data_IF_514779000201
#
_entry.id   IF_514779000201
#
_cell.length_a   1.000
_cell.length_b   1.000
_cell.length_c   1.000
_cell.angle_alpha   90.00
_cell.angle_beta   90.00
_cell.angle_gamma   90.00
#
_symmetry.space_group_name_H-M   'P 1'
#
loop_
_entity.id
_entity.type
_entity.pdbx_description
1 polymer ?
#
# COMPACT_ATOMS: atom_id res chain seq x y z
N UNK A 1 7.19 14.70 27.70
CA UNK A 1 8.28 14.71 28.08
C UNK A 1 9.65 14.18 27.17
N UNK A 2 10.54 14.71 27.01
CA UNK A 2 11.80 14.46 26.28
C UNK A 2 12.42 13.11 27.64
N UNK A 3 12.53 12.07 26.87
CA UNK A 3 13.48 11.17 27.29
C UNK A 3 14.15 10.25 26.87
N UNK A 4 15.16 11.48 26.28
CA UNK A 4 16.15 11.50 25.32
C UNK A 4 17.52 10.62 26.08
N UNK A 5 17.71 10.46 26.64
CA UNK A 5 18.54 9.47 27.53
C UNK A 5 18.25 7.94 28.13
N UNK A 6 16.94 7.63 27.14
CA UNK A 6 16.62 6.22 27.42
C UNK A 6 16.09 5.59 26.01
N UNK A 7 16.73 4.73 25.87
CA UNK A 7 16.26 3.31 24.26
C UNK A 7 15.51 2.92 24.73
N UNK A 8 14.16 3.15 24.06
CA UNK A 8 13.10 2.21 24.34
C UNK A 8 12.95 0.78 23.55
N UNK A 9 13.14 0.29 23.88
CA UNK A 9 12.91 -1.35 23.24
C UNK A 9 11.56 -1.95 22.63
N UNK A 10 10.99 -1.31 21.00
CA UNK A 10 10.37 -1.31 21.07
C UNK A 10 10.07 -3.02 19.87
N UNK A 11 11.06 -3.91 20.37
CA UNK A 11 10.84 -5.21 19.39
C UNK A 11 9.96 -6.22 20.13
N UNK A 12 10.10 -5.73 21.09
CA UNK A 12 9.43 -6.53 22.53
C UNK A 12 7.30 -6.61 21.97
N UNK A 13 6.88 -5.83 21.42
CA UNK A 13 5.80 -5.72 21.17
C UNK A 13 5.11 -6.34 19.99
N UNK A 14 4.08 -7.29 20.27
CA UNK A 14 3.20 -7.99 18.96
C UNK A 14 2.52 -6.88 18.28
N UNK A 15 2.51 -6.58 17.00
CA UNK A 15 1.58 -5.86 16.52
C UNK A 15 0.07 -6.42 16.26
N UNK A 16 -0.96 -5.94 17.14
CA UNK A 16 -2.30 -6.03 16.98
C UNK A 16 -2.80 -6.48 18.49
N UNK A 17 -1.50 -6.44 19.37
CA UNK A 17 -2.05 -7.03 21.10
C UNK A 17 -2.15 -5.67 21.76
N UNK A 18 -2.90 -6.23 22.76
CA UNK A 18 -3.22 -3.82 23.97
C UNK A 18 -2.32 -4.15 24.79
N UNK A 19 -2.48 -3.10 24.96
CA UNK A 19 -1.50 -2.18 25.62
C UNK A 19 -1.87 -1.41 26.73
N UNK A 20 -1.72 -0.98 28.05
CA UNK A 20 -1.70 0.42 28.75
C UNK A 20 -0.48 1.28 28.54
N UNK A 21 -0.42 2.34 28.55
CA UNK A 21 1.12 3.68 29.01
C UNK A 21 1.77 3.00 29.79
N UNK A 22 1.40 2.45 30.96
CA UNK A 22 2.08 2.12 31.84
C UNK A 22 2.78 1.05 31.49
N UNK A 23 2.36 -0.53 30.80
CA UNK A 23 2.79 -1.73 30.34
C UNK A 23 3.68 -1.01 29.09
N UNK A 24 3.45 0.09 28.12
CA UNK A 24 4.58 0.20 27.55
C UNK A 24 5.64 0.74 27.73
N UNK A 25 5.46 1.95 28.96
CA UNK A 25 7.03 2.07 29.40
C UNK A 25 7.73 0.91 30.19
N UNK A 26 6.87 -0.12 31.10
CA UNK A 26 7.68 -1.44 31.57
C UNK A 26 8.30 -2.54 30.32
N UNK A 27 7.39 -2.75 29.14
CA UNK A 27 8.09 -3.70 28.48
C UNK A 27 8.74 -3.16 27.57
N UNK A 28 8.93 -1.78 27.26
CA UNK A 28 9.73 -1.19 26.15
C UNK A 28 11.45 -0.97 27.06
N UNK A 29 11.64 -1.37 28.54
CA UNK A 29 12.18 -1.07 29.45
C UNK A 29 12.59 0.08 29.80
N UNK A 30 11.91 1.08 29.80
CA UNK A 30 12.84 2.51 30.19
C UNK A 30 11.82 2.96 31.75
N UNK A 31 11.90 4.11 32.35
CA UNK A 31 11.67 4.49 33.57
C UNK A 31 9.94 4.48 33.42
N UNK A 32 9.09 3.89 34.41
CA UNK A 32 7.45 4.16 34.61
C UNK A 32 7.36 5.15 35.46
N UNK A 33 6.61 5.90 35.06
CA UNK A 33 6.09 7.52 35.36
C UNK A 33 5.50 6.85 36.67
N UNK A 34 5.20 7.70 37.90
CA UNK A 34 3.87 6.79 39.00
C UNK A 34 2.62 7.28 38.27
N UNK A 35 2.43 8.35 37.27
CA UNK A 35 0.58 8.31 36.54
C UNK A 35 0.80 7.96 35.29
N UNK A 36 -0.06 7.26 34.49
CA UNK A 36 -0.44 7.40 33.44
C UNK A 36 -0.14 8.77 32.54
N UNK A 37 -1.27 9.70 32.84
CA UNK A 37 -1.46 11.16 32.95
C UNK A 37 -0.24 11.81 32.20
N UNK A 38 1.07 11.41 33.15
CA UNK A 38 2.61 11.95 32.79
C UNK A 38 3.33 11.58 31.39
N UNK A 39 2.16 10.70 30.61
CA UNK A 39 2.69 9.90 29.22
C UNK A 39 1.89 10.55 28.27
N UNK A 40 2.73 11.62 27.69
CA UNK A 40 1.92 12.08 26.58
C UNK A 40 1.56 11.47 25.36
N UNK A 41 0.96 11.89 24.47
CA UNK A 41 0.40 11.72 23.26
C UNK A 41 1.61 11.58 21.97
N UNK A 42 2.86 12.46 22.56
CA UNK A 42 4.49 12.46 21.44
C UNK A 42 4.99 11.85 22.79
N UNK A 43 5.91 11.32 22.74
CA UNK A 43 7.15 10.48 23.81
C UNK A 43 8.49 10.62 23.11
N UNK A 44 9.58 11.44 23.26
CA UNK A 44 10.61 11.17 22.43
C UNK A 44 11.91 9.93 23.54
N UNK A 45 12.33 9.36 23.33
CA UNK A 45 13.47 8.48 23.25
C UNK A 45 14.45 8.86 22.55
N UNK A 46 15.76 8.25 22.84
CA UNK A 46 17.02 8.42 22.10
C UNK A 46 16.74 7.83 21.13
N UNK A 47 16.70 6.77 20.79
CA UNK A 47 16.56 5.92 19.51
C UNK A 47 15.18 6.19 18.80
N UNK A 48 14.22 6.80 19.59
CA UNK A 48 12.33 6.78 18.78
C UNK A 48 11.73 7.85 19.22
N UNK A 49 10.59 7.40 18.30
CA UNK A 49 9.46 8.52 18.72
C UNK A 49 8.36 8.03 19.40
N UNK A 50 7.81 7.62 20.20
CA UNK A 50 6.09 6.78 20.90
C UNK A 50 5.47 7.67 20.24
N UNK A 51 4.54 7.22 19.85
CA UNK A 51 2.66 8.02 19.69
C UNK A 51 1.52 7.31 19.88
N UNK A 52 0.83 7.79 20.82
CA UNK A 52 -0.41 7.52 21.48
C UNK A 52 -1.80 8.27 20.95
N UNK A 53 -2.15 7.49 19.97
CA UNK A 53 -2.96 8.12 19.38
C UNK A 53 -4.49 7.57 19.55
N UNK A 54 -5.38 8.62 19.29
CA UNK A 54 -6.60 8.25 19.79
C UNK A 54 -7.76 8.54 18.41
N UNK A 55 -8.13 7.85 17.87
CA UNK A 55 -8.59 7.75 16.26
C UNK A 55 -10.34 8.87 16.35
N UNK A 56 -10.99 8.64 17.06
CA UNK A 56 -12.16 8.99 16.93
C UNK A 56 -12.13 10.25 18.55
N UNK A 57 -12.07 11.37 17.81
CA UNK A 57 -12.05 13.10 18.51
C UNK A 57 -13.35 13.28 18.27
N UNK A 58 -13.99 12.82 18.31
CA UNK A 58 -15.93 13.60 18.33
C UNK A 58 -15.99 14.45 19.67
N UNK A 59 -15.96 13.89 20.43
CA UNK A 59 -15.60 14.12 22.16
C UNK A 59 -14.65 15.08 22.68
N UNK A 60 -14.09 15.68 21.57
CA UNK A 60 -13.13 16.78 21.78
C UNK A 60 -13.49 17.94 21.42
N UNK A 61 -13.18 19.11 21.98
CA UNK A 61 -13.06 20.60 21.39
C UNK A 61 -12.66 20.62 19.82
N UNK A 62 -13.43 21.47 19.14
CA UNK A 62 -12.49 21.64 17.41
C UNK A 62 -11.23 22.13 17.30
N UNK A 63 -10.85 22.35 18.34
CA UNK A 63 -8.92 23.14 18.17
C UNK A 63 -8.27 21.49 18.57
N UNK A 64 -9.04 20.31 19.01
CA UNK A 64 -8.16 19.08 19.26
C UNK A 64 -8.98 18.10 18.11
N UNK A 65 -9.26 18.22 17.17
CA UNK A 65 -9.67 17.35 16.64
C UNK A 65 -8.99 17.21 15.14
N UNK A 66 -7.77 16.64 15.56
CA UNK A 66 -6.67 16.36 14.23
C UNK A 66 -7.42 15.00 13.78
N UNK A 67 -7.10 15.16 12.43
CA UNK A 67 -7.47 14.08 11.51
C UNK A 67 -6.40 12.72 11.28
N UNK A 68 -6.51 12.01 12.00
CA UNK A 68 -5.92 10.78 11.98
C UNK A 68 -6.71 9.89 11.54
N UNK A 69 -5.55 9.16 10.61
CA UNK A 69 -6.88 7.74 9.56
C UNK A 69 -5.62 6.88 9.07
N UNK A 70 -6.43 5.89 8.82
CA UNK A 70 -5.24 5.10 7.74
C UNK A 70 -5.75 4.54 6.64
N UNK A 71 -5.13 4.56 6.20
CA UNK A 71 -5.40 5.08 4.51
C UNK A 71 -4.88 3.16 3.69
N UNK A 72 -5.28 3.07 2.48
CA UNK A 72 -5.04 2.07 2.17
C UNK A 72 -5.30 0.52 2.81
N UNK A 73 -6.29 0.43 3.56
CA UNK A 73 -6.72 -0.65 4.16
C UNK A 73 -5.47 -0.75 5.10
N UNK A 74 -4.72 0.11 6.34
CA UNK A 74 -3.59 0.46 6.89
C UNK A 74 -2.45 0.52 6.52
N UNK A 75 -2.38 0.01 5.81
CA UNK A 75 -0.82 0.21 4.97
C UNK A 75 0.02 1.90 5.06
N UNK A 76 -0.80 2.56 5.11
CA UNK A 76 -0.50 3.81 5.47
C UNK A 76 -1.01 4.84 6.37
N UNK A 77 -0.57 5.57 7.24
CA UNK A 77 -0.76 6.12 8.36
C UNK A 77 -0.71 8.07 8.23
N UNK A 78 -1.81 8.42 8.18
CA UNK A 78 -1.84 9.72 8.01
C UNK A 78 -2.35 10.21 9.33
N UNK A 79 -1.50 11.12 9.82
CA UNK A 79 -1.42 11.81 10.85
C UNK A 79 -1.06 13.26 11.14
N UNK A 80 -1.86 13.96 11.84
CA UNK A 80 -2.32 15.53 12.21
C UNK A 80 -1.55 16.19 13.66
N UNK A 81 -0.09 16.49 13.67
CA UNK A 81 0.40 17.25 14.98
C UNK A 81 -0.87 17.63 15.36
N UNK A 82 -0.75 17.61 17.13
CA UNK A 82 -0.62 18.68 17.69
C UNK A 82 -0.32 20.10 17.59
N UNK A 83 -1.10 21.25 17.44
CA UNK A 83 -1.31 22.90 17.05
C UNK A 83 0.44 23.38 17.61
N UNK A 84 0.78 23.06 18.63
CA UNK A 84 2.10 23.27 19.39
C UNK A 84 3.35 22.61 18.72
N UNK A 85 3.09 21.76 17.69
CA UNK A 85 4.26 21.35 16.91
C UNK A 85 4.09 22.05 15.59
N UNK A 86 5.47 22.41 15.09
CA UNK A 86 6.05 23.06 13.27
C UNK A 86 6.48 21.61 13.16
N UNK A 87 6.94 22.33 12.12
CA UNK A 87 8.16 21.28 11.31
C UNK A 87 9.66 21.41 11.68
N UNK A 88 9.73 22.30 12.59
CA UNK A 88 10.89 22.64 13.19
C UNK A 88 11.06 22.17 14.72
N UNK A 89 9.84 21.61 15.39
CA UNK A 89 9.89 20.96 16.79
C UNK A 89 10.66 19.89 16.59
N UNK A 90 11.65 19.36 17.47
CA UNK A 90 12.76 18.56 17.56
C UNK A 90 11.96 17.23 17.69
N UNK A 91 10.77 17.10 17.53
CA UNK A 91 10.05 15.61 17.29
C UNK A 91 9.65 15.40 15.65
N UNK A 92 8.84 16.87 15.25
CA UNK A 92 8.83 16.58 13.95
C UNK A 92 10.15 16.55 13.20
N UNK A 93 11.07 17.56 13.59
CA UNK A 93 12.28 16.98 12.59
C UNK A 93 13.08 15.25 12.92
N UNK A 94 12.93 15.01 13.67
CA UNK A 94 13.44 13.82 14.40
C UNK A 94 11.91 12.68 12.96
N UNK A 95 10.99 13.15 13.07
CA UNK A 95 10.18 11.88 12.12
C UNK A 95 10.54 12.04 10.51
N UNK A 96 11.12 13.55 10.26
CA UNK A 96 11.40 13.79 8.96
C UNK A 96 12.45 13.15 8.50
N UNK A 97 13.73 13.61 9.40
CA UNK A 97 14.89 12.68 9.74
C UNK A 97 15.14 11.32 9.60
N UNK A 98 13.57 10.80 9.23
CA UNK A 98 13.79 9.39 9.16
C UNK A 98 13.71 8.15 10.63
N UNK A 99 14.12 9.27 12.10
CA UNK A 99 14.12 8.21 13.49
C UNK A 99 12.64 7.48 13.06
N UNK A 100 12.55 6.09 13.40
CA UNK A 100 11.90 5.15 13.71
C UNK A 100 10.60 6.03 14.89
N UNK A 101 9.32 6.09 14.19
CA UNK A 101 8.33 6.41 14.76
C UNK A 101 7.09 4.66 15.30
N UNK A 102 6.98 5.03 16.47
CA UNK A 102 6.27 3.59 16.78
C UNK A 102 4.79 4.14 17.36
N UNK A 103 3.58 3.01 16.84
CA UNK A 103 2.58 3.70 16.87
C UNK A 103 1.53 3.07 17.78
N UNK A 104 1.17 3.69 18.79
CA UNK A 104 0.25 2.57 19.82
C UNK A 104 -1.40 3.34 19.36
N UNK A 105 -2.10 2.80 18.82
CA UNK A 105 -3.43 3.50 18.45
C UNK A 105 -4.70 2.94 18.81
N UNK A 106 -5.61 3.59 19.35
CA UNK A 106 -7.18 3.04 19.84
C UNK A 106 -7.75 3.90 19.23
N UNK A 107 -9.60 3.20 19.01
CA UNK A 107 -10.59 4.11 18.65
C UNK A 107 -10.88 5.14 19.55
N UNK A 108 -11.94 4.67 20.22
CA UNK A 108 -12.16 5.54 21.51
C UNK A 108 -11.20 5.86 22.72
N UNK A 109 -11.45 7.45 23.48
CA UNK A 109 -10.74 7.05 24.84
C UNK A 109 -11.19 6.30 25.62
N UNK A 110 -12.67 6.33 25.70
CA UNK A 110 -13.27 5.54 27.14
C UNK A 110 -14.70 5.37 26.46
N UNK A 111 -15.21 3.75 26.86
CA UNK A 111 -16.43 3.12 26.64
C UNK A 111 -17.06 3.44 27.57
N UNK A 112 -18.16 3.60 27.89
CA UNK A 112 -18.95 3.25 28.54
C UNK A 112 -18.17 4.04 30.24
N UNK A 113 -17.32 4.82 29.93
CA UNK A 113 -16.59 5.44 31.35
C UNK A 113 -15.52 5.03 31.12
N UNK A 114 -15.17 3.58 31.11
CA UNK A 114 -13.91 2.64 30.71
C UNK A 114 -12.78 3.36 29.98
N UNK A 115 -11.56 3.52 30.44
CA UNK A 115 -10.31 3.99 29.58
C UNK A 115 -10.04 2.51 28.58
N UNK A 116 -10.04 2.91 27.69
CA UNK A 116 -9.76 1.84 26.33
C UNK A 116 -7.84 1.68 26.29
N UNK A 117 -7.55 0.30 26.05
CA UNK A 117 -6.45 0.23 25.85
C UNK A 117 -6.02 0.47 24.45
N UNK A 118 -4.60 0.89 24.17
CA UNK A 118 -4.04 1.04 22.76
C UNK A 118 -3.33 -0.30 22.14
N UNK A 119 -3.84 -0.52 20.78
CA UNK A 119 -3.18 -1.50 20.10
C UNK A 119 -1.84 -1.05 19.52
N UNK A 120 -0.69 -1.95 19.64
CA UNK A 120 0.43 -1.84 18.59
C UNK A 120 0.21 -2.06 17.03
N UNK A 121 -0.02 -0.91 16.80
CA UNK A 121 0.10 -0.92 15.22
C UNK A 121 1.62 -0.96 14.17
N UNK A 122 2.46 -0.92 14.91
CA UNK A 122 4.12 -0.98 14.32
C UNK A 122 4.70 0.00 14.70
N UNK A 123 5.64 -0.49 13.95
CA UNK A 123 6.90 0.94 12.91
C UNK A 123 6.36 1.71 12.00
N UNK A 124 6.25 3.09 12.12
CA UNK A 124 6.35 3.95 11.09
C UNK A 124 7.13 4.09 10.36
N UNK A 125 7.17 4.79 9.00
CA UNK A 125 8.05 5.02 8.18
C UNK A 125 7.67 6.60 7.54
N UNK A 126 8.54 7.47 7.58
CA UNK A 126 7.92 8.70 7.23
C UNK A 126 8.12 8.79 5.69
N UNK A 127 7.19 9.47 4.97
CA UNK A 127 7.36 9.32 3.80
C UNK A 127 7.29 10.97 3.15
N UNK A 128 6.37 11.69 3.49
CA UNK A 128 6.45 13.14 3.44
C UNK A 128 5.61 14.09 4.25
N UNK A 129 5.45 15.21 4.55
CA UNK A 129 4.83 15.91 5.18
C UNK A 129 4.62 17.20 4.56
N UNK A 130 3.19 17.64 4.82
CA UNK A 130 2.29 18.66 3.85
C UNK A 130 2.18 19.97 5.20
N UNK A 131 1.57 21.39 5.34
CA UNK A 131 1.46 22.38 6.12
C UNK A 131 2.12 22.38 7.17
N UNK A 132 1.87 23.81 7.67
CA UNK A 132 2.95 24.39 9.02
C UNK A 132 2.80 23.88 10.17
N UNK A 133 1.06 23.94 10.60
CA UNK A 133 0.27 23.75 11.60
C UNK A 133 -1.30 23.61 11.74
N UNK A 134 -1.46 22.84 11.78
CA UNK A 134 -0.92 21.61 12.38
C UNK A 134 0.36 21.04 11.65
N UNK A 135 0.95 20.31 11.24
CA UNK A 135 1.75 19.51 10.65
C UNK A 135 0.57 17.99 10.32
N UNK A 136 0.92 17.86 9.26
CA UNK A 136 0.47 17.07 8.31
C UNK A 136 1.48 15.77 8.05
N UNK A 137 1.65 14.55 8.34
CA UNK A 137 2.10 13.59 7.97
C UNK A 137 2.12 12.60 7.37
N UNK A 138 2.34 11.79 6.25
CA UNK A 138 2.49 10.69 6.18
C UNK A 138 3.27 9.70 6.35
N UNK A 139 3.01 8.50 6.28
CA UNK A 139 3.81 7.12 7.29
C UNK A 139 3.29 6.26 5.99
N UNK A 140 4.34 5.46 5.81
CA UNK A 140 3.88 3.65 4.83
C UNK A 140 4.24 3.45 6.98
N UNK A 141 3.59 2.45 7.25
CA UNK A 141 3.51 1.20 8.41
C UNK A 141 3.65 0.14 8.02
N UNK A 142 5.50 -0.16 8.37
CA UNK A 142 6.41 -1.52 8.49
C UNK A 142 6.01 -2.30 8.59
N UNK A 143 5.27 -2.75 9.84
CA UNK A 143 4.65 -4.30 10.38
C UNK A 143 3.26 -4.02 9.94
N UNK A 144 2.99 -3.38 8.56
CA UNK A 144 1.14 -3.88 7.92
C UNK A 144 1.43 -5.34 8.53
N UNK A 145 -0.28 -5.93 8.17
CA UNK A 145 -0.88 -7.07 8.49
C UNK A 145 -1.64 -6.83 7.48
N UNK A 146 -1.52 -7.93 6.17
CA UNK A 146 -2.32 -8.26 5.57
C UNK A 146 -3.49 -9.14 6.16
N UNK A 147 -3.45 -10.00 6.60
CA UNK A 147 -4.70 -10.20 7.99
C UNK A 147 -4.16 -10.04 8.95
N UNK A 148 -5.19 -8.81 9.36
CA UNK A 148 -4.72 -8.22 10.83
C UNK A 148 -5.45 -9.46 11.74
N UNK A 149 -5.57 -9.42 13.13
CA UNK A 149 -6.61 -9.49 14.17
C UNK A 149 -7.69 -9.20 13.97
N UNK A 150 -8.84 -9.25 14.68
CA UNK A 150 -9.97 -8.35 14.88
C UNK A 150 -9.52 -7.01 15.49
N UNK A 151 -9.18 -6.59 15.96
CA UNK A 151 -9.05 -5.39 16.96
C UNK A 151 -8.08 -4.72 16.21
N UNK A 152 -7.07 -5.13 15.37
CA UNK A 152 -6.78 -4.05 14.00
C UNK A 152 -6.70 -3.71 13.17
N UNK A 153 -7.99 -5.21 12.96
CA UNK A 153 -8.59 -4.61 11.31
C UNK A 153 -9.61 -3.90 11.61
N UNK A 154 -10.37 -3.58 12.77
CA UNK A 154 -11.45 -2.52 13.24
C UNK A 154 -10.58 -1.38 13.08
N UNK A 155 -9.26 -1.13 13.54
CA UNK A 155 -8.66 0.54 13.61
C UNK A 155 -8.12 0.53 12.20
N UNK A 156 -8.17 -0.12 11.39
CA UNK A 156 -7.30 -0.29 9.95
C UNK A 156 -8.72 0.38 8.93
N UNK A 157 -10.14 -0.07 9.40
CA UNK A 157 -11.17 0.13 8.65
C UNK A 157 -11.66 1.23 9.19
N UNK A 158 -11.17 1.88 10.36
CA UNK A 158 -11.80 3.13 10.91
C UNK A 158 -11.46 4.22 10.43
N UNK A 159 -12.82 5.12 9.81
CA UNK A 159 -12.99 6.27 9.22
C UNK A 159 -14.03 7.15 9.67
N UNK A 160 -13.69 8.39 9.60
CA UNK A 160 -14.75 9.60 9.83
C UNK A 160 -15.34 10.05 8.06
N UNK A 161 -16.19 10.95 7.99
CA UNK A 161 -16.46 11.16 6.95
C UNK A 161 -15.47 12.26 6.14
N UNK A 162 -14.75 12.97 7.04
CA UNK A 162 -14.02 13.35 6.15
C UNK A 162 -12.47 12.89 5.97
N UNK A 163 -12.52 11.21 5.69
CA UNK A 163 -11.94 10.52 4.82
C UNK A 163 -12.09 10.87 3.34
N UNK A 164 -12.92 11.31 2.61
CA UNK A 164 -13.14 11.81 1.52
C UNK A 164 -12.40 12.77 0.48
N UNK A 165 -12.72 13.90 1.32
CA UNK A 165 -11.96 15.37 1.85
C UNK A 165 -10.64 15.04 1.85
N UNK A 166 -10.04 14.09 2.82
CA UNK A 166 -8.05 14.03 2.62
C UNK A 166 -7.82 13.42 1.42
N UNK A 167 -8.75 11.89 0.91
CA UNK A 167 -8.74 11.58 0.21
C UNK A 167 -8.68 12.35 -1.57
N UNK A 168 -8.95 13.22 -1.55
CA UNK A 168 -9.35 14.25 -2.49
C UNK A 168 -7.64 15.53 -2.55
N UNK A 169 -7.45 15.75 -1.35
CA UNK A 169 -6.58 16.60 -0.72
C UNK A 169 -4.94 16.36 -0.83
N UNK A 170 -4.41 14.89 -1.31
CA UNK A 170 -3.28 14.30 -0.71
C UNK A 170 -2.87 14.47 -2.21
N UNK A 171 -1.66 14.84 -2.42
CA UNK A 171 -1.08 15.19 -3.91
C UNK A 171 -1.43 14.04 -5.00
N UNK A 172 -1.59 13.58 -5.52
CA UNK A 172 -2.21 12.81 -6.68
C UNK A 172 -0.70 11.42 -6.81
N UNK A 173 0.18 11.74 -6.52
CA UNK A 173 1.55 10.88 -6.25
C UNK A 173 1.42 10.04 -4.94
N UNK A 174 0.38 10.30 -4.29
CA UNK A 174 0.30 9.71 -2.80
C UNK A 174 -0.85 9.44 -2.79
N UNK A 175 -2.07 9.70 -4.14
CA UNK A 175 -3.40 8.92 -4.42
C UNK A 175 -2.89 7.71 -4.74
N UNK A 176 -1.77 7.81 -5.79
CA UNK A 176 -0.98 7.07 -6.67
C UNK A 176 -0.80 5.78 -5.56
N UNK A 177 -0.69 5.58 -4.93
CA UNK A 177 -1.14 4.50 -3.69
C UNK A 177 -1.52 3.01 -4.14
N UNK A 178 -1.17 2.71 -5.13
CA UNK A 178 -1.73 0.87 -5.41
C UNK A 178 -1.65 0.52 -4.01
N UNK A 179 -3.13 -0.23 -3.76
CA UNK A 179 -3.07 -1.71 -2.76
C UNK A 179 -1.51 -2.43 -3.07
N UNK A 180 -1.00 -1.81 -1.64
CA UNK A 180 0.73 -2.40 -2.16
C UNK A 180 1.02 -2.71 -0.29
N UNK A 181 0.30 -3.50 0.34
CA UNK A 181 0.69 -5.01 -0.06
C UNK A 181 2.76 -5.24 0.17
N UNK A 182 2.97 -5.10 1.36
CA UNK A 182 4.43 -5.59 1.88
C UNK A 182 4.05 -6.56 2.32
N UNK A 183 3.97 -7.64 1.74
CA UNK A 183 4.73 -8.74 0.53
C UNK A 183 5.04 -8.06 -0.80
N UNK A 184 4.75 -6.98 -1.34
CA UNK A 184 4.84 -6.65 -2.64
C UNK A 184 6.35 -5.60 -2.95
N UNK A 185 6.76 -5.10 -2.15
CA UNK A 185 8.08 -4.28 -2.68
C UNK A 185 8.79 -4.83 -3.68
N UNK A 186 8.91 -6.07 -3.39
CA UNK A 186 9.98 -7.31 -4.27
C UNK A 186 8.84 -7.16 -5.84
N UNK A 187 7.29 -7.71 -4.67
CA UNK A 187 6.38 -8.50 -6.03
C UNK A 187 6.29 -7.38 -7.20
N UNK A 188 6.09 -6.02 -6.92
CA UNK A 188 5.59 -5.02 -7.93
C UNK A 188 6.53 -4.59 -8.93
N UNK A 189 8.06 -4.38 -8.87
CA UNK A 189 9.25 -4.49 -9.60
C UNK A 189 9.30 -5.49 -10.23
N UNK A 190 9.01 -6.90 -9.55
CA UNK A 190 9.09 -8.37 -10.41
C UNK A 190 8.05 -8.32 -11.25
N UNK A 191 6.77 -8.48 -10.63
CA UNK A 191 5.62 -8.30 -11.55
C UNK A 191 5.62 -6.68 -12.96
N UNK A 192 6.29 -6.02 -12.81
CA UNK A 192 6.57 -5.20 -14.13
C UNK A 192 8.05 -5.35 -14.67
N UNK A 193 8.68 -6.82 -14.13
CA UNK A 193 10.02 -6.71 -15.10
C UNK A 193 9.27 -7.97 -15.65
N UNK A 194 8.22 -9.13 -15.12
CA UNK A 194 7.82 -9.84 -15.91
C UNK A 194 6.80 -9.56 -16.52
N UNK A 195 5.73 -8.47 -16.20
CA UNK A 195 5.10 -7.51 -17.88
C UNK A 195 6.12 -7.18 -18.55
N UNK A 196 7.16 -6.68 -18.69
CA UNK A 196 8.04 -6.02 -19.38
C UNK A 196 8.94 -7.22 -20.15
N UNK A 197 9.29 -8.21 -19.69
CA UNK A 197 9.88 -9.39 -20.34
C UNK A 197 8.94 -9.79 -21.44
N UNK A 198 7.60 -10.12 -21.02
CA UNK A 198 6.41 -11.17 -21.41
C UNK A 198 5.88 -10.30 -23.14
N UNK A 199 6.27 -8.64 -22.81
CA UNK A 199 5.68 -7.34 -23.82
C UNK A 199 6.84 -7.45 -24.78
N UNK A 200 8.18 -7.37 -23.72
CA UNK A 200 9.38 -7.77 -25.38
C UNK A 200 9.60 -9.00 -25.78
N UNK A 201 8.84 -10.07 -25.40
CA UNK A 201 9.07 -11.76 -26.02
C UNK A 201 7.68 -11.52 -27.34
N UNK A 202 6.61 -10.88 -26.83
CA UNK A 202 5.65 -10.50 -27.74
C UNK A 202 5.90 -10.05 -28.39
N UNK A 203 6.70 -8.68 -28.98
CA UNK A 203 6.65 -7.65 -29.82
C UNK A 203 8.11 -8.05 -31.06
N UNK A 204 9.16 -9.06 -30.33
CA UNK A 204 10.10 -9.83 -30.99
C UNK A 204 9.71 -11.12 -31.59
N UNK A 205 8.06 -12.26 -30.74
CA UNK A 205 7.83 -12.87 -31.97
C UNK A 205 7.18 -11.87 -33.05
N UNK A 206 6.04 -11.33 -33.06
CA UNK A 206 5.28 -10.81 -34.18
C UNK A 206 6.37 -10.24 -35.07
N UNK A 207 7.25 -9.37 -34.43
CA UNK A 207 8.44 -9.16 -35.59
C UNK A 207 9.12 -9.78 -35.80
N UNK A 208 9.56 -11.00 -35.90
CA UNK A 208 9.88 -11.95 -36.51
C UNK A 208 8.82 -12.55 -37.66
N UNK A 209 7.73 -12.63 -37.61
CA UNK A 209 7.13 -12.64 -38.21
C UNK A 209 6.53 -12.17 -39.21
N UNK A 210 7.27 -10.57 -39.58
CA UNK A 210 6.75 -9.64 -40.03
C UNK A 210 6.21 -9.17 -40.31
N UNK A 211 5.86 -8.73 -39.07
CA UNK A 211 4.60 -7.44 -38.37
C UNK A 211 5.29 -6.20 -37.78
N UNK A 212 4.85 -4.99 -38.50
CA UNK A 212 4.84 -3.92 -37.63
C UNK A 212 4.30 -3.84 -36.41
N UNK A 213 5.05 -3.73 -35.19
CA UNK A 213 4.61 -3.77 -33.96
C UNK A 213 5.02 -2.03 -33.17
N UNK A 214 3.68 -2.02 -32.58
CA UNK A 214 3.07 -0.97 -31.95
C UNK A 214 2.64 -1.21 -30.51
N UNK A 215 3.14 -0.60 -29.60
CA UNK A 215 2.44 -0.36 -27.94
C UNK A 215 2.08 0.21 -27.45
N UNK A 216 0.63 -0.19 -27.32
CA UNK A 216 -0.38 1.06 -27.02
C UNK A 216 -0.75 0.14 -25.41
N UNK A 217 -0.07 -0.17 -24.55
CA UNK A 217 -0.46 -0.22 -23.37
C UNK A 217 -0.34 0.42 -22.50
N UNK A 218 -0.06 1.51 -22.43
CA UNK A 218 -0.57 2.40 -21.47
C UNK A 218 -1.81 3.39 -22.08
N UNK A 219 -2.30 3.46 -23.41
CA UNK A 219 -3.90 4.15 -23.70
C UNK A 219 -4.90 3.52 -23.89
N UNK A 220 -4.71 2.31 -24.45
CA UNK A 220 -5.57 1.22 -25.26
C UNK A 220 -6.11 0.32 -24.07
N UNK A 221 -7.31 -0.53 -23.68
CA UNK A 221 -7.05 -1.60 -23.66
C UNK A 221 -6.76 -2.97 -23.65
N UNK A 222 -5.76 -2.94 -24.72
CA UNK A 222 -5.21 -4.19 -25.09
C UNK A 222 -3.54 -3.45 -25.21
N UNK A 223 -2.61 -4.27 -24.78
CA UNK A 223 -1.39 -4.20 -25.19
C UNK A 223 -0.79 -3.75 -25.97
N UNK A 224 -0.48 -4.89 -27.26
CA UNK A 224 -0.21 -4.26 -29.01
C UNK A 224 -0.87 -4.04 -30.06
N UNK A 225 -0.80 -3.29 -30.90
CA UNK A 225 -1.37 -3.28 -32.44
C UNK A 225 0.18 -4.19 -32.96
N UNK A 226 -0.57 -5.19 -33.73
CA UNK A 226 0.04 -5.58 -35.14
C UNK A 226 -0.42 -5.68 -36.55
N UNK A 227 0.68 -4.90 -37.02
CA UNK A 227 0.29 -4.68 -38.42
C UNK A 227 0.91 -5.64 -39.79
N UNK A 228 0.47 -6.04 -40.47
CA UNK A 228 1.05 -7.02 -41.62
C UNK A 228 0.38 -6.80 -42.95
N UNK A 229 1.05 -5.93 -44.05
CA UNK A 229 0.06 -6.01 -45.21
C UNK A 229 -1.43 -5.70 -44.72
N UNK A 230 -2.49 -5.72 -45.20
CA UNK A 230 -3.62 -6.01 -45.34
C UNK A 230 -4.39 -6.36 -43.46
N UNK A 231 -3.31 -6.96 -43.13
CA UNK A 231 -3.78 -7.48 -41.80
C UNK A 231 -3.62 -6.76 -40.25
N UNK A 232 -4.37 -6.50 -39.66
CA UNK A 232 -4.59 -5.75 -38.89
C UNK A 232 -5.30 -6.34 -37.51
N UNK A 233 -4.05 -6.29 -36.27
CA UNK A 233 -4.61 -6.99 -34.88
C UNK A 233 -3.99 -6.96 -33.87
N UNK A 234 -5.10 -7.06 -32.90
CA UNK A 234 -4.77 -6.38 -31.50
C UNK A 234 -3.84 -7.89 -30.74
N UNK A 235 -3.01 -7.67 -29.77
CA UNK A 235 -2.56 -8.97 -28.82
C UNK A 235 -2.87 -8.12 -27.44
N UNK A 236 -3.17 -8.93 -26.60
CA UNK A 236 -3.01 -8.86 -25.19
C UNK A 236 -1.88 -9.94 -24.55
N UNK A 237 -1.21 -9.25 -23.68
CA UNK A 237 0.08 -9.81 -23.40
C UNK A 237 -0.15 -10.42 -21.61
N UNK A 238 0.34 -12.02 -21.13
CA UNK A 238 -0.07 -11.73 -20.05
C UNK A 238 1.17 -12.59 -19.92
N UNK A 239 2.41 -12.44 -18.29
CA UNK A 239 3.60 -12.81 -17.97
C UNK A 239 3.09 -13.71 -17.01
N UNK A 240 3.88 -14.45 -16.75
CA UNK A 240 3.74 -15.05 -15.18
C UNK A 240 4.96 -16.29 -15.02
N UNK A 241 5.27 -16.78 -13.82
CA UNK A 241 6.64 -17.61 -13.37
C UNK A 241 5.32 -18.80 -13.40
N UNK A 242 4.34 -18.84 -13.37
CA UNK A 242 3.58 -20.46 -12.84
C UNK A 242 3.76 -21.29 -14.85
N UNK A 243 2.99 -22.11 -14.34
CA UNK A 243 2.73 -23.12 -15.63
C UNK A 243 1.74 -22.26 -17.17
N UNK A 244 1.21 -21.02 -16.35
CA UNK A 244 0.56 -20.32 -17.50
C UNK A 244 -0.88 -20.80 -17.57
N UNK A 245 -1.19 -21.84 -16.74
CA UNK A 245 -2.46 -22.52 -17.02
C UNK A 245 -3.69 -21.63 -16.81
N UNK A 246 -3.57 -20.85 -16.04
CA UNK A 246 -4.50 -19.66 -15.67
C UNK A 246 -3.67 -18.22 -15.46
N UNK A 247 -4.12 -17.27 -16.20
CA UNK A 247 -3.75 -16.13 -16.34
C UNK A 247 -4.83 -14.59 -15.51
N UNK A 248 -4.64 -13.80 -15.53
CA UNK A 248 -5.38 -12.95 -14.62
C UNK A 248 -5.63 -11.89 -15.84
N UNK A 249 -6.86 -11.96 -16.49
CA UNK A 249 -7.71 -10.64 -17.27
C UNK A 249 -8.81 -9.48 -17.13
N UNK A 250 -8.84 -8.75 -17.12
CA UNK A 250 -9.76 -7.43 -16.82
C UNK A 250 -10.99 -7.50 -17.59
N UNK A 251 -11.93 -7.20 -17.55
CA UNK A 251 -13.22 -6.83 -17.59
C UNK A 251 -12.97 -5.86 -19.19
N UNK A 252 -12.13 -5.47 -19.51
CA UNK A 252 -12.42 -4.56 -20.33
C UNK A 252 -11.39 -5.02 -21.18
N UNK A 253 -10.09 -5.69 -20.83
CA UNK A 253 -9.87 -6.83 -21.99
C UNK A 253 -10.87 -7.69 -22.61
N UNK A 254 -11.97 -8.50 -21.56
CA UNK A 254 -12.26 -9.72 -21.88
C UNK A 254 -13.39 -8.93 -23.10
N UNK A 255 -14.15 -7.60 -22.96
CA UNK A 255 -15.23 -7.17 -23.87
C UNK A 255 -14.44 -6.73 -25.02
N UNK A 256 -13.14 -5.90 -25.02
CA UNK A 256 -12.23 -5.68 -26.31
C UNK A 256 -11.91 -7.30 -26.86
N UNK A 257 -11.88 -8.50 -26.31
CA UNK A 257 -11.56 -9.44 -27.09
C UNK A 257 -12.74 -10.18 -27.81
N UNK A 258 -13.63 -9.88 -26.97
CA UNK A 258 -15.46 -10.13 -27.61
C UNK A 258 -15.55 -8.77 -29.06
N UNK A 259 -15.09 -8.13 -28.75
CA UNK A 259 -15.48 -6.96 -30.04
C UNK A 259 -15.20 -7.71 -31.36
N UNK A 260 -16.47 -7.53 -32.28
CA UNK A 260 -15.97 -7.93 -33.37
C UNK A 260 -15.13 -7.09 -34.50
N UNK A 261 -15.29 -5.77 -33.61
CA UNK A 261 -14.24 -4.39 -34.68
C UNK A 261 -12.73 -4.89 -35.00
N UNK A 262 -12.37 -5.73 -34.47
CA UNK A 262 -10.81 -6.21 -34.57
C UNK A 262 -10.37 -8.16 -33.99
N UNK A 263 -9.31 -8.37 -35.15
CA UNK A 263 -8.50 -9.65 -33.69
C UNK A 263 -7.71 -9.67 -33.16
N UNK A 264 -8.31 -10.11 -31.66
CA UNK A 264 -7.29 -10.15 -30.58
C UNK A 264 -6.96 -11.43 -30.57
N UNK A 265 -5.95 -11.24 -30.10
CA UNK A 265 -5.02 -12.14 -29.57
C UNK A 265 -4.55 -12.61 -28.17
N UNK A 266 -4.28 -13.47 -27.56
CA UNK A 266 -4.23 -13.70 -25.87
C UNK A 266 -2.45 -14.04 -26.36
N UNK A 267 -1.75 -13.98 -25.97
CA UNK A 267 -0.10 -14.10 -26.13
C UNK A 267 0.08 -14.16 -24.56
N UNK A 268 0.47 -15.45 -24.12
CA UNK A 268 0.98 -15.59 -22.52
C UNK A 268 2.51 -16.14 -22.87
N UNK A 269 3.33 -15.38 -21.87
CA UNK A 269 4.50 -16.09 -21.49
C UNK A 269 4.51 -16.69 -20.24
N UNK A 270 5.12 -17.90 -20.18
CA UNK A 270 4.83 -18.79 -19.06
C UNK A 270 6.19 -18.98 -18.79
N UNK A 271 6.30 -19.43 -16.66
CA UNK A 271 8.02 -20.31 -16.43
C UNK A 271 8.31 -19.10 -16.95
N UNK A 272 8.53 -17.98 -16.42
CA UNK A 272 9.59 -16.76 -16.63
C UNK A 272 10.28 -17.09 -14.93
N UNK A 273 11.65 -17.25 -15.77
CA UNK A 273 12.45 -17.10 -14.19
C UNK A 273 13.20 -15.65 -13.75
N UNK A 274 12.73 -15.33 -12.51
CA UNK A 274 13.62 -14.19 -12.00
C UNK A 274 14.26 -14.12 -10.60
N UNK A 275 15.56 -13.50 -10.99
CA UNK A 275 16.44 -13.47 -10.03
C UNK A 275 17.00 -11.75 -9.94
N UNK A 276 17.33 -11.92 -8.51
CA UNK A 276 17.64 -10.38 -7.51
C UNK A 276 19.00 -10.59 -7.66
N UNK A 277 19.06 -8.93 -8.02
CA UNK A 277 20.64 -7.94 -8.24
C UNK A 277 20.90 -7.33 -6.82
N UNK A 278 22.21 -7.49 -6.69
CA UNK A 278 23.00 -6.11 -5.32
C UNK A 278 22.24 -4.92 -5.02
N UNK A 279 21.36 -4.59 -5.95
CA UNK A 279 20.80 -3.14 -5.96
C UNK A 279 19.07 -3.24 -5.89
N UNK A 280 18.95 -4.54 -5.83
CA UNK A 280 16.88 -4.69 -6.02
C UNK A 280 16.23 -4.50 -6.94
N UNK A 281 17.31 -4.68 -8.08
CA UNK A 281 16.46 -4.78 -9.48
C UNK A 281 16.19 -6.28 -9.68
N UNK A 282 15.47 -6.71 -10.73
CA UNK A 282 15.33 -7.77 -11.44
C UNK A 282 15.39 -8.14 -12.68
N UNK A 283 16.11 -9.41 -12.73
CA UNK A 283 16.53 -10.04 -14.20
C UNK A 283 15.48 -11.06 -14.21
N UNK A 284 14.79 -10.82 -15.87
CA UNK A 284 13.83 -12.09 -15.93
C UNK A 284 15.06 -12.76 -17.27
N UNK A 285 14.45 -13.94 -17.30
CA UNK A 285 14.94 -14.98 -18.01
C UNK A 285 14.24 -16.04 -18.69
N UNK A 286 14.16 -16.70 -19.52
CA UNK A 286 13.66 -17.81 -20.07
C UNK A 286 11.35 -17.49 -20.72
N UNK A 287 11.05 -17.90 -20.35
CA UNK A 287 9.60 -18.39 -20.96
C UNK A 287 9.08 -19.12 -21.92
N UNK A 288 7.77 -19.61 -21.83
CA UNK A 288 7.26 -20.42 -22.88
C UNK A 288 6.24 -19.92 -23.45
N UNK A 289 6.24 -19.56 -24.67
CA UNK A 289 5.12 -18.73 -25.46
C UNK A 289 3.82 -19.99 -25.66
N UNK A 290 2.95 -19.33 -25.50
CA UNK A 290 1.48 -20.15 -25.57
C UNK A 290 0.68 -19.15 -26.55
N UNK A 291 0.46 -19.18 -27.56
CA UNK A 291 -0.28 -17.91 -28.41
C UNK A 291 -1.98 -19.00 -28.31
N UNK A 292 -2.83 -17.73 -28.24
CA UNK A 292 -4.41 -18.31 -28.95
C UNK A 292 -4.96 -17.14 -29.53
N UNK A 293 -4.81 -17.22 -30.69
CA UNK A 293 -5.16 -16.73 -32.24
C UNK A 293 -6.73 -16.60 -31.85
N UNK A 294 -7.17 -15.41 -32.31
CA UNK A 294 -8.58 -14.65 -32.25
C UNK A 294 -9.15 -15.58 -30.76
N UNK A 295 -8.67 -14.99 -30.04
CA UNK A 295 -9.18 -15.48 -28.64
C UNK A 295 -10.30 -14.52 -28.51
N UNK A 296 -11.41 -15.32 -28.10
CA UNK A 296 -12.61 -15.28 -27.70
C UNK A 296 -12.99 -15.65 -26.72
N UNK A 297 -13.17 -15.54 -25.26
CA UNK A 297 -13.39 -15.88 -24.10
C UNK A 297 -14.89 -15.96 -24.03
N UNK A 298 -15.36 -17.27 -23.81
CA UNK A 298 -16.64 -17.83 -23.11
C UNK A 298 -16.43 -17.91 -21.74
N UNK A 299 -17.76 -17.63 -21.23
CA UNK A 299 -18.08 -17.68 -19.74
C UNK A 299 -18.04 -18.73 -19.11
N UNK A 300 -17.97 -19.51 -19.59
CA UNK A 300 -17.53 -20.69 -19.06
C UNK A 300 -15.23 -21.12 -19.03
N UNK A 301 -15.11 -20.52 -19.40
CA UNK A 301 -13.69 -20.38 -19.62
C UNK A 301 -13.09 -18.92 -18.37
N UNK A 302 -14.08 -18.33 -17.54
CA UNK A 302 -13.75 -17.22 -16.92
C UNK A 302 -14.10 -17.44 -15.74
N UNK A 303 -13.75 -17.08 -14.26
CA UNK A 303 -13.89 -16.96 -13.20
C UNK A 303 -14.27 -15.67 -12.93
N UNK A 304 -14.88 -15.33 -12.06
CA UNK A 304 -14.90 -13.92 -11.46
C UNK A 304 -14.05 -13.49 -9.92
N UNK A 305 -12.86 -12.85 -10.37
CA UNK A 305 -12.08 -13.24 -9.13
C UNK A 305 -12.24 -11.35 -8.34
N UNK A 306 -12.42 -10.49 -9.23
CA UNK A 306 -12.68 -9.04 -8.56
C UNK A 306 -14.09 -8.78 -8.86
N UNK A 307 -15.22 -7.79 -7.72
CA UNK A 307 -16.19 -6.74 -8.28
C UNK A 307 -16.11 -5.64 -7.96
N UNK A 308 -16.90 -4.77 -8.68
CA UNK A 308 -16.65 -3.55 -8.29
C UNK A 308 -18.23 -3.66 -8.09
N UNK A 309 -18.23 -2.19 -6.90
CA UNK A 309 -19.77 -1.85 -6.14
C UNK A 309 -19.96 -0.49 -6.79
N UNK A 310 -21.16 -0.34 -7.90
CA UNK A 310 -21.61 1.15 -7.87
C UNK A 310 -22.60 1.43 -6.68
N UNK A 311 -22.15 3.03 -5.86
CA UNK A 311 -22.42 2.93 -4.52
C UNK A 311 -23.58 4.50 -5.33
N UNK A 312 -23.70 4.60 -6.13
CA UNK A 312 -24.54 5.78 -6.51
C UNK A 312 -23.60 7.09 -7.27
#
# INVERSE_FOLDING_TARGET
>A
MARENEDFLYDKFVVGEKYDRMSVMKIGEVTVPQQARDITGITRFNNSIVLFVTLDKSNKEKAHRYNDTFLLDGKQFFWESQNSNTPKSPAIQNIINGYPAILFVRIHDKIKGVTQPFIFAGKLKYLEHDKTNPVEVLFEVENYQNKPNALLGKIYAWSTDTKESLLSDLPKALMKVKNSAQGRMTDSKKKKAIELHAMKVAIEYYQQLGYDVKDTSSNCPYDLECFQNESFRRVEVKGTMSTGQFVNVTRNEVQDALSENCETDLFIVSGIEVSVMSAGEYITDGGKIRLITNWKPKAEDLEPTMYRYNAG
#
